data_IF_082674759661
#
_entry.id   IF_082674759661
#
_cell.length_a   1.000
_cell.length_b   1.000
_cell.length_c   1.000
_cell.angle_alpha   90.00
_cell.angle_beta   90.00
_cell.angle_gamma   90.00
#
_symmetry.space_group_name_H-M   'P 1'
#
loop_
_entity.id
_entity.type
_entity.pdbx_description
1 polymer ?
#
# COMPACT_ATOMS: atom_id res chain seq x y z
N UNK A 1 32.91 34.75 -22.40
CA UNK A 1 31.21 35.45 -22.30
C UNK A 1 30.40 34.22 -22.65
N UNK A 2 30.45 34.54 -24.14
CA UNK A 2 29.79 33.41 -25.15
C UNK A 2 29.19 32.24 -24.57
N UNK A 3 30.38 31.56 -24.98
CA UNK A 3 30.34 29.58 -24.02
C UNK A 3 30.29 30.22 -22.76
N UNK A 4 29.86 30.46 -21.96
CA UNK A 4 29.68 30.31 -20.64
C UNK A 4 27.95 30.67 -20.43
N UNK A 5 27.53 31.84 -21.40
CA UNK A 5 25.82 31.85 -21.66
C UNK A 5 25.50 31.00 -21.95
N UNK A 6 26.21 30.25 -22.78
CA UNK A 6 25.34 28.66 -23.89
C UNK A 6 25.98 27.83 -22.93
N UNK A 7 26.76 27.74 -22.01
CA UNK A 7 26.98 26.40 -21.12
C UNK A 7 25.60 26.62 -20.00
N UNK A 8 25.42 28.03 -19.39
CA UNK A 8 23.97 28.11 -18.36
C UNK A 8 22.71 27.45 -19.22
N UNK A 9 22.74 27.78 -20.44
CA UNK A 9 21.32 27.72 -20.89
C UNK A 9 20.93 26.04 -21.09
N UNK A 10 22.16 25.49 -21.54
CA UNK A 10 22.60 23.68 -21.50
C UNK A 10 22.23 23.19 -20.49
N UNK A 11 22.68 23.47 -19.35
CA UNK A 11 22.09 23.13 -18.04
C UNK A 11 20.86 23.28 -17.45
N UNK A 12 19.98 24.60 -17.89
CA UNK A 12 18.72 25.08 -17.91
C UNK A 12 17.88 23.66 -18.85
N UNK A 13 18.12 23.23 -19.91
CA UNK A 13 17.74 22.23 -20.71
C UNK A 13 18.49 21.18 -20.21
N UNK A 14 19.03 20.68 -19.39
CA UNK A 14 19.35 19.28 -18.98
C UNK A 14 18.40 19.52 -17.68
N UNK A 15 18.04 20.12 -16.67
CA UNK A 15 17.42 20.31 -15.59
C UNK A 15 16.07 20.09 -15.99
N UNK A 16 15.43 20.23 -16.82
CA UNK A 16 14.31 20.35 -17.07
C UNK A 16 13.75 19.37 -18.09
N UNK A 17 14.66 19.08 -19.34
CA UNK A 17 14.92 17.20 -19.30
C UNK A 17 14.74 16.12 -18.12
N UNK A 18 15.61 16.75 -17.43
CA UNK A 18 15.84 15.73 -15.67
C UNK A 18 14.41 15.45 -14.90
N UNK A 19 13.86 16.80 -15.08
CA UNK A 19 12.52 17.11 -14.22
C UNK A 19 11.20 16.43 -15.29
N UNK A 20 11.14 16.36 -16.46
CA UNK A 20 10.37 15.79 -17.63
C UNK A 20 10.29 14.24 -17.17
N UNK A 21 11.48 13.79 -17.24
CA UNK A 21 11.88 12.61 -17.06
C UNK A 21 11.22 11.68 -15.89
N UNK A 22 11.94 12.64 -14.57
CA UNK A 22 10.88 12.11 -13.55
C UNK A 22 9.35 11.96 -13.74
N UNK A 23 8.52 13.11 -13.91
CA UNK A 23 7.19 13.11 -14.31
C UNK A 23 7.09 12.03 -15.03
N UNK A 24 7.83 11.86 -16.22
CA UNK A 24 6.91 10.51 -16.88
C UNK A 24 7.35 9.17 -15.85
N UNK A 25 8.51 9.30 -15.21
CA UNK A 25 8.39 7.74 -14.48
C UNK A 25 7.74 7.80 -13.17
N UNK A 26 6.70 8.77 -12.81
CA UNK A 26 6.05 9.04 -11.64
C UNK A 26 4.63 8.55 -12.71
N UNK A 27 4.30 9.35 -14.23
CA UNK A 27 3.23 8.71 -14.57
C UNK A 27 3.38 7.61 -15.04
N UNK A 28 4.26 6.83 -15.68
CA UNK A 28 4.14 5.44 -15.53
C UNK A 28 3.86 4.63 -14.05
N UNK A 29 4.37 5.24 -13.24
CA UNK A 29 4.15 4.32 -12.00
C UNK A 29 2.18 4.79 -11.44
N UNK A 30 2.10 6.03 -11.93
CA UNK A 30 0.61 5.77 -11.49
C UNK A 30 -0.07 4.94 -12.56
N UNK A 31 0.33 5.26 -13.94
CA UNK A 31 -0.65 4.62 -14.47
C UNK A 31 -0.85 2.56 -14.66
N UNK A 32 0.66 2.33 -13.61
CA UNK A 32 0.90 0.95 -14.02
C UNK A 32 0.38 0.30 -12.27
N UNK A 33 0.67 1.13 -11.71
CA UNK A 33 0.44 0.67 -10.24
C UNK A 33 -0.82 1.81 -9.63
N UNK A 34 -0.98 2.52 -9.51
CA UNK A 34 -1.65 3.35 -8.36
C UNK A 34 -2.92 3.70 -9.48
N UNK A 35 -3.20 3.18 -10.86
CA UNK A 35 -4.59 3.74 -11.12
C UNK A 35 -5.65 2.43 -11.18
N UNK A 36 -4.72 0.74 -11.33
CA UNK A 36 -5.15 -0.37 -11.07
C UNK A 36 -5.81 -0.55 -9.38
N UNK A 37 -4.65 0.03 -8.35
CA UNK A 37 -5.54 0.03 -7.41
C UNK A 37 -6.25 0.99 -7.33
N UNK A 38 -6.50 2.18 -7.25
CA UNK A 38 -7.73 2.96 -7.52
C UNK A 38 -9.18 2.13 -8.01
N UNK A 39 -8.60 1.80 -9.36
CA UNK A 39 -10.06 1.22 -9.53
C UNK A 39 -10.70 0.08 -8.84
N UNK A 40 -9.82 -0.98 -8.11
CA UNK A 40 -10.44 -1.91 -7.57
C UNK A 40 -10.50 -1.30 -5.44
N UNK A 41 -10.64 -0.07 -5.56
CA UNK A 41 -11.35 1.04 -4.25
C UNK A 41 -10.11 1.08 -3.47
N UNK A 42 -9.01 1.30 -3.62
CA UNK A 42 -7.98 0.72 -2.62
C UNK A 42 -7.92 2.77 -3.07
N UNK A 43 -8.18 3.83 -2.49
CA UNK A 43 -7.43 5.09 -2.72
C UNK A 43 -7.64 5.57 -1.28
N UNK A 44 -6.48 6.72 -1.88
CA UNK A 44 -5.87 7.66 -0.29
C UNK A 44 -7.07 8.02 0.92
N UNK A 45 -8.67 8.01 0.66
CA UNK A 45 -9.46 8.52 1.63
C UNK A 45 -9.92 7.42 1.98
N UNK A 46 -9.89 5.90 1.66
CA UNK A 46 -10.32 4.87 1.62
C UNK A 46 -10.52 4.66 3.60
N UNK A 47 -11.34 4.53 4.55
CA UNK A 47 -11.76 4.28 5.49
C UNK A 47 -12.09 2.83 6.14
N UNK A 48 -10.83 1.93 6.26
CA UNK A 48 -11.01 0.48 6.62
C UNK A 48 -12.13 0.40 7.86
N UNK A 49 -12.77 1.49 8.37
CA UNK A 49 -13.44 1.25 9.52
C UNK A 49 -14.75 0.96 8.99
N UNK A 50 -14.79 1.59 7.38
CA UNK A 50 -16.33 1.83 7.56
C UNK A 50 -16.73 -0.21 6.43
N UNK A 51 -15.38 -0.82 6.11
CA UNK A 51 -15.70 -1.79 5.54
C UNK A 51 -15.44 -2.99 6.46
N UNK A 52 -14.51 -2.94 7.53
CA UNK A 52 -14.90 -3.94 8.56
C UNK A 52 -15.10 -3.96 10.44
N UNK A 53 -16.39 -4.00 9.88
CA UNK A 53 -17.01 -4.26 11.54
C UNK A 53 -15.48 -4.97 12.80
N UNK A 54 -15.26 -3.88 13.54
CA UNK A 54 -14.47 -4.62 14.92
C UNK A 54 -15.30 -5.72 15.33
N UNK A 55 -16.19 -5.82 15.76
CA UNK A 55 -17.31 -6.90 16.33
C UNK A 55 -18.42 -7.31 15.23
N UNK A 56 -17.56 -8.82 14.66
CA UNK A 56 -18.26 -9.46 13.70
C UNK A 56 -19.11 -10.85 14.38
N UNK A 57 -19.38 -10.76 15.89
CA UNK A 57 -20.31 -11.34 16.15
C UNK A 57 -21.67 -10.55 16.30
N UNK A 58 -21.55 -9.55 15.97
CA UNK A 58 -22.88 -8.64 15.65
C UNK A 58 -23.54 -8.45 14.22
N UNK A 59 -23.07 -9.12 13.11
CA UNK A 59 -23.41 -9.15 11.57
C UNK A 59 -24.34 -10.44 11.79
N UNK A 60 -25.16 -10.22 10.80
CA UNK A 60 -26.26 -11.04 10.77
C UNK A 60 -26.07 -12.72 9.93
N UNK A 61 -24.82 -12.43 9.41
CA UNK A 61 -24.16 -13.88 8.84
C UNK A 61 -24.11 -14.51 10.17
N UNK A 62 -22.94 -14.32 10.52
CA UNK A 62 -22.60 -14.76 12.32
C UNK A 62 -23.86 -15.00 13.09
N UNK A 63 -25.07 -14.73 12.93
CA UNK A 63 -26.06 -14.83 13.94
C UNK A 63 -26.81 -16.35 13.48
N UNK A 64 -26.77 -16.39 11.91
CA UNK A 64 -27.29 -16.89 11.02
C UNK A 64 -26.58 -18.53 10.92
N UNK A 65 -25.07 -17.94 10.91
CA UNK A 65 -24.22 -19.59 11.39
C UNK A 65 -24.45 -20.36 12.28
N UNK A 66 -24.31 -19.32 13.81
CA UNK A 66 -24.14 -19.99 14.95
C UNK A 66 -25.96 -20.50 14.94
N UNK A 67 -27.04 -20.18 14.97
CA UNK A 67 -28.24 -21.02 14.65
C UNK A 67 -27.95 -22.12 13.97
N UNK A 68 -27.85 -22.29 12.70
CA UNK A 68 -27.34 -23.47 11.80
C UNK A 68 -26.45 -24.36 12.50
N UNK A 69 -25.23 -23.95 13.29
CA UNK A 69 -24.48 -25.22 13.98
C UNK A 69 -25.61 -25.40 15.53
N UNK A 70 -25.97 -24.77 16.06
CA UNK A 70 -26.87 -24.76 17.27
C UNK A 70 -28.34 -26.05 16.90
N UNK A 71 -28.51 -25.52 15.32
CA UNK A 71 -29.77 -26.66 15.04
C UNK A 71 -28.85 -28.33 15.00
N UNK A 72 -27.75 -28.15 14.23
CA UNK A 72 -26.97 -29.61 14.10
C UNK A 72 -26.80 -29.95 15.54
N UNK A 73 -26.02 -29.23 16.07
CA UNK A 73 -26.14 -29.94 17.77
C UNK A 73 -27.16 -30.17 18.19
N UNK A 74 -28.29 -29.67 18.15
CA UNK A 74 -29.68 -29.97 18.84
C UNK A 74 -30.44 -31.44 18.32
N UNK A 75 -29.95 -31.01 16.57
CA UNK A 75 -30.30 -32.37 15.83
C UNK A 75 -29.91 -34.20 16.37
N UNK A 76 -28.19 -33.55 16.75
CA UNK A 76 -27.27 -35.01 17.05
C UNK A 76 -27.38 -35.04 18.13
N UNK A 77 -27.69 -34.45 19.46
CA UNK A 77 -28.29 -34.89 20.72
C UNK A 77 -29.66 -35.38 21.13
N UNK A 78 -30.97 -35.11 20.55
CA UNK A 78 -32.35 -35.53 20.23
C UNK A 78 -32.32 -36.04 19.32
N UNK A 79 -32.96 -35.67 17.88
CA UNK A 79 -33.09 -36.22 16.83
C UNK A 79 -32.36 -38.10 16.09
N UNK A 80 -31.15 -37.49 15.86
CA UNK A 80 -30.08 -38.69 15.39
C UNK A 80 -30.17 -39.45 16.15
N UNK A 81 -30.01 -39.63 17.85
CA UNK A 81 -29.53 -40.51 18.41
C UNK A 81 -30.66 -42.12 18.49
N UNK A 82 -31.99 -41.58 18.02
CA UNK A 82 -32.47 -43.01 18.12
C UNK A 82 -32.95 -43.41 16.44
N UNK A 83 -32.87 -42.70 15.38
CA UNK A 83 -32.34 -43.13 14.11
C UNK A 83 -30.75 -43.77 14.22
N UNK A 84 -29.86 -43.37 15.06
CA UNK A 84 -28.56 -44.07 15.07
C UNK A 84 -28.69 -45.36 15.36
N UNK A 85 -29.02 -45.20 16.76
CA UNK A 85 -29.27 -46.91 17.91
C UNK A 85 -29.94 -47.70 16.85
N UNK A 86 -31.12 -47.27 16.04
CA UNK A 86 -31.90 -48.43 15.35
C UNK A 86 -31.02 -48.65 14.15
N UNK A 87 -29.88 -48.11 13.62
CA UNK A 87 -28.69 -48.99 12.67
C UNK A 87 -27.59 -49.22 12.74
N UNK A 88 -27.38 -49.25 14.11
CA UNK A 88 -26.12 -49.15 14.55
C UNK A 88 -25.36 -50.88 14.56
N UNK A 89 -26.12 -51.93 14.64
CA UNK A 89 -25.88 -53.31 14.08
C UNK A 89 -25.37 -53.47 12.63
N UNK A 90 -25.45 -52.79 11.74
CA UNK A 90 -25.41 -52.41 10.28
C UNK A 90 -24.24 -51.60 10.37
N UNK A 91 -24.20 -50.33 10.90
CA UNK A 91 -23.28 -48.89 10.35
C UNK A 91 -23.51 -48.20 11.43
N UNK A 92 -22.08 -47.77 12.14
CA UNK A 92 -21.83 -46.90 13.04
C UNK A 92 -22.35 -45.56 12.59
N UNK A 93 -23.09 -44.60 12.44
CA UNK A 93 -23.12 -43.29 12.34
C UNK A 93 -23.29 -42.39 13.72
N UNK A 94 -22.63 -42.86 14.53
CA UNK A 94 -22.38 -41.84 15.72
C UNK A 94 -20.97 -40.63 15.41
N UNK A 95 -20.35 -41.42 14.66
CA UNK A 95 -19.08 -39.98 14.04
C UNK A 95 -19.86 -39.09 13.10
N UNK A 96 -20.72 -39.39 12.73
CA UNK A 96 -21.56 -37.54 12.11
C UNK A 96 -21.81 -36.96 12.73
N UNK A 97 -22.23 -37.36 14.10
CA UNK A 97 -22.03 -36.07 15.55
C UNK A 97 -21.21 -35.97 16.05
N UNK A 98 -19.84 -36.19 16.01
CA UNK A 98 -18.65 -36.57 16.62
C UNK A 98 -18.01 -34.86 16.03
N UNK A 99 -19.08 -33.61 16.73
CA UNK A 99 -18.81 -32.75 16.51
C UNK A 99 -18.19 -31.58 17.68
N UNK A 100 -17.31 -30.69 18.03
CA UNK A 100 -17.28 -29.91 18.94
C UNK A 100 -18.71 -28.94 19.50
N UNK A 101 -18.79 -29.07 20.76
CA UNK A 101 -20.01 -28.25 21.14
C UNK A 101 -20.06 -26.84 20.39
N UNK A 102 -21.27 -26.81 19.92
CA UNK A 102 -22.06 -25.45 18.96
C UNK A 102 -21.09 -24.14 19.59
N UNK A 103 -20.52 -23.73 20.89
CA UNK A 103 -19.99 -22.82 21.36
C UNK A 103 -18.93 -22.74 21.21
N UNK A 104 -17.81 -24.07 20.81
CA UNK A 104 -16.76 -24.00 20.60
C UNK A 104 -16.69 -23.66 19.18
N UNK A 105 -17.41 -24.28 18.12
CA UNK A 105 -17.40 -24.00 16.92
C UNK A 105 -17.76 -22.44 16.75
N UNK A 106 -18.62 -22.30 17.30
CA UNK A 106 -19.01 -20.50 17.30
C UNK A 106 -17.70 -19.65 17.59
N UNK A 107 -17.07 -19.68 18.24
CA UNK A 107 -15.85 -19.14 19.11
C UNK A 107 -14.44 -19.42 17.84
N UNK A 108 -14.29 -20.54 17.49
CA UNK A 108 -13.67 -21.04 16.07
C UNK A 108 -13.35 -19.88 15.49
N UNK A 109 -14.93 -20.30 15.14
CA UNK A 109 -15.35 -19.43 13.32
C UNK A 109 -14.84 -18.25 13.60
N UNK A 110 -15.11 -17.59 14.62
CA UNK A 110 -15.40 -16.08 14.94
C UNK A 110 -13.95 -15.86 15.19
N UNK A 111 -13.00 -16.41 15.70
CA UNK A 111 -11.45 -16.60 15.35
C UNK A 111 -10.71 -16.13 14.35
N UNK A 112 -11.35 -17.19 13.51
CA UNK A 112 -10.61 -17.41 12.30
C UNK A 112 -11.17 -16.38 11.32
N UNK A 113 -12.51 -15.85 11.57
CA UNK A 113 -12.84 -14.54 10.65
C UNK A 113 -12.06 -13.55 11.00
N UNK A 114 -12.35 -13.16 12.29
CA UNK A 114 -11.25 -12.11 12.46
C UNK A 114 -9.86 -12.07 12.66
N UNK A 115 -8.93 -12.86 12.37
CA UNK A 115 -7.67 -13.53 12.19
C UNK A 115 -7.36 -13.07 10.41
N UNK A 116 -8.50 -13.47 9.93
CA UNK A 116 -8.59 -13.33 8.00
C UNK A 116 -8.85 -11.63 8.32
N UNK A 117 -9.70 -11.27 8.81
CA UNK A 117 -9.92 -9.35 8.05
C UNK A 117 -8.98 -8.60 8.86
N UNK A 118 -8.28 -9.41 10.13
CA UNK A 118 -7.08 -8.42 10.39
C UNK A 118 -5.99 -8.67 9.16
N UNK A 119 -5.68 -9.82 8.84
CA UNK A 119 -5.00 -9.70 7.62
C UNK A 119 -4.83 -9.10 6.35
N UNK A 120 -6.11 -9.00 5.68
CA UNK A 120 -6.67 -8.26 4.75
C UNK A 120 -6.32 -6.57 5.07
N UNK A 121 -7.52 -6.56 6.31
CA UNK A 121 -6.74 -4.85 6.46
C UNK A 121 -5.57 -4.85 6.55
N UNK A 122 -4.34 -5.16 6.97
CA UNK A 122 -3.13 -5.29 6.89
C UNK A 122 -2.31 -5.00 5.56
N UNK A 123 -2.93 -5.94 4.65
CA UNK A 123 -2.66 -6.14 2.92
C UNK A 123 -3.21 -4.64 2.74
N UNK A 124 -4.42 -4.51 3.02
CA UNK A 124 -4.79 -3.19 2.62
C UNK A 124 -4.14 -2.06 2.59
N UNK A 125 -3.94 -1.78 4.06
CA UNK A 125 -2.96 -0.48 4.91
C UNK A 125 -1.68 -0.60 3.90
N UNK A 126 -1.14 -2.00 3.60
CA UNK A 126 0.21 -2.08 3.01
C UNK A 126 0.01 -1.31 1.49
N UNK A 127 -1.04 -1.73 0.93
CA UNK A 127 -0.96 -1.15 -0.38
C UNK A 127 -1.62 0.31 -0.56
N UNK A 128 -2.07 0.58 0.45
CA UNK A 128 -2.71 2.13 0.92
C UNK A 128 -1.32 3.18 0.89
N UNK A 129 -0.19 2.96 1.67
CA UNK A 129 0.67 3.59 1.77
C UNK A 129 1.35 3.57 0.43
N UNK A 130 1.59 3.25 -1.09
CA UNK A 130 2.44 3.08 -2.19
C UNK A 130 1.49 4.15 -2.78
N UNK A 131 -0.10 4.89 -1.69
CA UNK A 131 -0.35 6.20 -2.63
C UNK A 131 0.34 7.12 -2.01
N UNK A 132 1.31 6.67 -0.95
CA UNK A 132 1.97 8.22 -0.69
C UNK A 132 2.91 7.97 -1.33
N UNK A 133 3.43 9.40 -2.05
CA UNK A 133 4.23 9.73 -2.35
C UNK A 133 5.58 9.42 -2.51
N UNK A 134 5.59 10.15 -1.15
CA UNK A 134 6.68 9.73 -0.17
C UNK A 134 7.17 8.84 0.83
N UNK A 135 6.64 7.75 0.10
CA UNK A 135 6.47 6.30 0.70
C UNK A 135 8.32 6.23 0.89
N UNK A 136 8.43 5.85 2.24
CA UNK A 136 9.96 5.38 2.75
C UNK A 136 10.66 6.37 3.56
N UNK A 137 10.16 7.80 3.21
CA UNK A 137 11.12 9.63 3.07
C UNK A 137 10.62 9.61 4.30
N UNK A 138 11.13 9.88 5.11
CA UNK A 138 10.82 9.87 7.07
C UNK A 138 10.58 11.39 6.92
N UNK A 139 9.51 11.85 7.51
CA UNK A 139 9.02 13.07 7.73
C UNK A 139 9.08 14.13 6.65
N UNK A 140 8.89 13.32 5.40
CA UNK A 140 9.08 14.53 3.74
C UNK A 140 7.80 14.94 4.17
N UNK A 141 7.47 16.42 3.28
CA UNK A 141 6.27 16.89 3.42
C UNK A 141 6.10 17.23 2.12
N UNK A 142 5.42 18.32 1.90
CA UNK A 142 4.73 19.02 0.23
C UNK A 142 6.12 20.26 0.62
N UNK A 143 5.98 21.05 1.71
CA UNK A 143 6.66 22.14 2.07
C UNK A 143 7.86 21.54 1.90
N UNK A 144 8.93 20.44 2.31
CA UNK A 144 10.31 20.07 2.77
C UNK A 144 10.39 20.14 1.34
N UNK A 145 9.74 19.51 0.30
CA UNK A 145 9.88 19.14 -1.16
C UNK A 145 9.86 20.78 -1.91
N UNK A 146 8.88 21.73 -1.55
CA UNK A 146 9.39 22.90 -1.75
C UNK A 146 10.70 23.38 -1.72
N UNK A 147 10.85 23.54 -0.39
CA UNK A 147 12.25 23.61 0.06
C UNK A 147 13.21 23.62 -0.87
N UNK A 148 13.12 21.88 -1.27
CA UNK A 148 14.53 21.25 -2.04
C UNK A 148 14.20 22.09 -4.14
N UNK A 149 13.03 22.57 -4.11
CA UNK A 149 12.61 23.09 -5.56
C UNK A 149 13.54 24.22 -5.58
N UNK A 150 13.24 24.98 -4.62
CA UNK A 150 13.90 26.55 -4.03
C UNK A 150 15.45 26.41 -4.40
N UNK A 151 16.08 25.69 -3.49
CA UNK A 151 17.37 25.00 -3.77
C UNK A 151 18.35 24.25 -4.51
N UNK A 152 17.11 24.03 -6.01
CA UNK A 152 17.61 23.86 -7.35
C UNK A 152 16.94 22.56 -7.43
N UNK A 153 16.99 21.62 -6.96
CA UNK A 153 15.66 20.15 -7.12
C UNK A 153 15.18 19.70 -8.09
N UNK A 154 15.60 19.01 -9.03
CA UNK A 154 14.58 18.75 -10.52
C UNK A 154 13.23 18.73 -9.29
N UNK A 155 12.34 19.07 -10.46
CA UNK A 155 10.78 18.30 -9.84
C UNK A 155 9.96 16.78 -9.69
N UNK A 156 10.05 16.63 -9.45
CA UNK A 156 9.43 14.59 -9.28
C UNK A 156 10.12 13.59 -8.55
N UNK A 157 11.68 14.67 -8.24
CA UNK A 157 12.88 13.69 -7.69
C UNK A 157 12.44 13.21 -6.72
N UNK A 158 11.85 13.70 -5.87
CA UNK A 158 11.36 13.28 -4.16
C UNK A 158 9.97 11.67 -4.54
N UNK A 159 9.35 12.05 -5.71
CA UNK A 159 7.80 11.43 -5.78
C UNK A 159 8.65 9.60 -6.42
N UNK A 160 9.57 9.82 -6.87
CA UNK A 160 10.51 9.34 -7.57
C UNK A 160 11.18 7.92 -6.96
N UNK A 161 11.29 8.50 -5.52
CA UNK A 161 12.70 7.80 -4.73
C UNK A 161 11.91 6.10 -4.45
N UNK A 162 10.64 6.11 -3.38
CA UNK A 162 10.31 5.24 -3.44
C UNK A 162 10.11 3.96 -4.31
N UNK A 163 10.31 4.46 -5.47
CA UNK A 163 9.81 3.06 -6.40
C UNK A 163 10.93 2.55 -7.07
N UNK A 164 11.93 4.05 -7.77
CA UNK A 164 13.09 3.86 -8.56
C UNK A 164 14.14 3.94 -7.71
N UNK A 165 13.92 4.11 -6.25
CA UNK A 165 15.78 4.65 -5.50
C UNK A 165 16.43 3.43 -5.40
N UNK A 166 16.04 2.38 -6.17
CA UNK A 166 17.59 0.83 -5.94
C UNK A 166 17.78 0.53 -7.72
N UNK A 167 17.39 1.31 -8.61
CA UNK A 167 17.62 1.19 -9.87
C UNK A 167 19.33 1.77 -9.73
N UNK A 168 19.86 1.23 -11.03
CA UNK A 168 20.74 1.97 -11.25
C UNK A 168 20.54 3.36 -12.32
N UNK A 169 20.07 3.48 -12.69
CA UNK A 169 19.64 5.47 -12.94
C UNK A 169 18.89 6.09 -11.66
N UNK A 170 18.53 5.68 -10.42
CA UNK A 170 18.66 6.68 -9.95
C UNK A 170 19.84 7.05 -9.31
N UNK A 171 20.77 6.07 -9.38
CA UNK A 171 22.22 6.03 -8.97
C UNK A 171 22.62 7.42 -9.70
N UNK A 172 22.22 7.97 -11.09
CA UNK A 172 22.58 9.01 -11.26
C UNK A 172 21.59 10.14 -11.01
N UNK A 173 20.76 10.29 -10.80
CA UNK A 173 19.37 10.97 -10.00
C UNK A 173 19.88 11.59 -8.78
N UNK A 174 20.49 10.63 -7.86
CA UNK A 174 20.78 11.09 -6.02
C UNK A 174 21.84 12.66 -6.88
N UNK A 175 22.49 12.65 -7.80
CA UNK A 175 23.11 14.03 -7.63
C UNK A 175 22.53 15.01 -7.81
N UNK A 176 21.33 15.33 -8.54
CA UNK A 176 20.23 16.24 -8.75
C UNK A 176 19.53 16.45 -7.23
N UNK A 177 19.77 15.92 -6.13
CA UNK A 177 19.20 15.96 -4.76
C UNK A 177 19.97 17.22 -4.15
N UNK A 178 19.04 18.07 -3.06
CA UNK A 178 19.63 19.24 -2.61
C UNK A 178 21.11 19.20 -2.20
N UNK A 179 21.95 20.08 -2.41
CA UNK A 179 22.90 19.69 -2.24
C UNK A 179 23.95 18.75 -2.18
N UNK A 180 23.41 17.99 -3.85
CA UNK A 180 24.01 17.33 -4.80
C UNK A 180 25.30 17.53 -5.77
N UNK A 181 26.05 16.41 -6.28
CA UNK A 181 27.35 17.26 -7.30
C UNK A 181 26.67 17.94 -8.07
N UNK A 182 25.79 17.52 -8.56
CA UNK A 182 25.43 18.25 -9.76
C UNK A 182 25.03 20.03 -9.73
N UNK A 183 23.80 19.86 -8.46
CA UNK A 183 23.34 21.71 -8.02
C UNK A 183 24.91 22.30 -7.87
N UNK A 184 25.90 21.59 -7.06
CA UNK A 184 27.09 22.41 -7.00
C UNK A 184 27.47 22.74 -8.17
N UNK A 185 27.65 21.80 -8.90
CA UNK A 185 28.37 22.41 -10.46
C UNK A 185 27.73 23.40 -11.22
N UNK A 186 26.66 23.52 -11.29
CA UNK A 186 25.86 24.62 -11.70
C UNK A 186 26.03 25.95 -10.92
N UNK A 187 25.83 25.83 -9.37
CA UNK A 187 26.48 27.04 -8.70
C UNK A 187 27.46 27.51 -9.61
N UNK A 188 28.33 26.56 -9.38
CA UNK A 188 29.68 26.79 -9.73
C UNK A 188 29.96 27.72 -11.05
N UNK A 189 28.95 27.19 -11.74
CA UNK A 189 28.97 27.54 -13.55
C UNK A 189 28.43 28.91 -13.20
N UNK A 190 27.62 29.17 -12.80
CA UNK A 190 26.80 30.60 -12.65
C UNK A 190 27.39 31.60 -11.89
N UNK A 191 28.14 31.38 -10.80
CA UNK A 191 29.06 32.39 -10.12
C UNK A 191 30.34 32.88 -10.97
N UNK A 192 30.55 31.72 -12.18
CA UNK A 192 31.98 31.62 -12.76
C UNK A 192 31.49 32.58 -13.85
N UNK A 193 29.97 32.73 -14.84
CA UNK A 193 29.54 33.85 -15.81
C UNK A 193 29.19 35.12 -14.95
N UNK A 194 28.79 35.27 -13.71
CA UNK A 194 28.57 36.57 -13.28
C UNK A 194 29.86 36.86 -12.91
N UNK A 195 31.06 36.09 -13.03
CA UNK A 195 32.19 36.95 -12.57
C UNK A 195 32.57 37.61 -14.02
N UNK A 196 32.66 36.84 -15.25
CA UNK A 196 32.91 36.85 -16.75
C UNK A 196 32.22 38.21 -17.43
N UNK A 197 30.76 38.38 -16.96
CA UNK A 197 29.53 39.52 -16.96
C UNK A 197 30.03 40.88 -16.10
N UNK A 198 30.56 40.76 -15.05
CA UNK A 198 31.17 41.79 -14.21
C UNK A 198 31.96 42.48 -14.82
#
# INVERSE_FOLDING_TARGET
LEAAKNADKVVGDLKTAVSVTMMKMQLFFDEAVLQPMRSIGVTEDLDLAEYFNEDTSAIAAAGAMRSAVEALDTFCAVDAKEAFDAVKDKVDLSPLCDMAEASAIDSDVNVAVMARMAKIKEQIETLKSWLNPYKDQKGMTKEKVEGFLEAGEPKGLREVVFVYGQTKFFGYLKHWKAGGKFLKLIAQLKETVDSLDA
#
